data_IF_068464719656
#
_entry.id   IF_068464719656
#
_cell.length_a   1.000
_cell.length_b   1.000
_cell.length_c   1.000
_cell.angle_alpha   90.00
_cell.angle_beta   90.00
_cell.angle_gamma   90.00
#
_symmetry.space_group_name_H-M   'P 1'
#
loop_
_entity.id
_entity.type
_entity.pdbx_description
1 polymer ?
#
# COMPACT_ATOMS: atom_id res chain seq x y z
N UNK A 1 -13.46 21.22 8.63
CA UNK A 1 -12.31 20.21 8.94
C UNK A 1 -11.80 20.67 10.63
N UNK A 2 -11.91 19.23 11.11
CA UNK A 2 -10.81 19.14 12.42
C UNK A 2 -9.12 19.43 12.54
N UNK A 3 -8.64 20.42 11.98
CA UNK A 3 -7.01 20.24 12.22
C UNK A 3 -6.40 19.31 13.13
N UNK A 4 -5.14 18.90 13.09
CA UNK A 4 -4.80 17.73 14.22
C UNK A 4 -5.49 16.64 15.47
N UNK A 5 -6.80 16.65 14.54
CA UNK A 5 -7.65 15.21 15.15
C UNK A 5 -6.58 14.12 14.82
N UNK A 6 -6.05 12.74 15.62
CA UNK A 6 -5.79 11.73 14.97
C UNK A 6 -7.02 11.23 14.36
N UNK A 7 -6.65 9.61 13.82
CA UNK A 7 -8.09 9.41 13.04
C UNK A 7 -8.22 7.64 14.62
N UNK A 8 -9.27 7.85 14.49
CA UNK A 8 -10.63 7.21 15.87
C UNK A 8 -10.25 5.38 15.29
N UNK A 9 -10.71 4.56 16.21
CA UNK A 9 -10.37 3.38 15.50
C UNK A 9 -11.69 3.17 15.16
N UNK A 10 -13.37 3.93 15.06
CA UNK A 10 -13.86 3.70 14.31
C UNK A 10 -13.62 4.11 13.07
N UNK A 11 -13.35 5.31 12.77
CA UNK A 11 -12.33 5.88 11.45
C UNK A 11 -11.77 4.72 10.45
N UNK A 12 -10.44 4.30 11.04
CA UNK A 12 -10.25 2.67 10.90
C UNK A 12 -10.51 2.11 10.23
N UNK A 13 -11.65 1.41 10.92
CA UNK A 13 -12.73 0.56 10.66
C UNK A 13 -13.78 0.85 8.97
N UNK A 14 -13.97 1.88 9.35
CA UNK A 14 -15.03 2.45 8.02
C UNK A 14 -13.87 3.02 6.87
N UNK A 15 -12.78 3.32 6.91
CA UNK A 15 -11.71 3.34 6.04
C UNK A 15 -11.94 1.94 5.46
N UNK A 16 -11.77 0.66 6.40
CA UNK A 16 -10.90 -0.82 5.77
C UNK A 16 -12.46 -1.05 5.04
N UNK A 17 -13.72 -0.64 5.48
CA UNK A 17 -14.98 -0.77 4.70
C UNK A 17 -14.79 -0.66 3.57
N UNK A 18 -14.54 0.81 3.23
CA UNK A 18 -15.02 1.54 2.39
C UNK A 18 -13.73 1.16 1.30
N UNK A 19 -12.83 0.29 1.33
CA UNK A 19 -11.87 -0.13 0.53
C UNK A 19 -12.21 -1.32 0.11
N UNK A 20 -12.66 -1.98 1.16
CA UNK A 20 -13.20 -3.55 0.82
C UNK A 20 -14.63 -3.22 -0.62
N UNK A 21 -15.57 -2.39 -0.22
CA UNK A 21 -16.31 -1.56 -1.60
C UNK A 21 -15.80 -0.85 -2.55
N UNK A 22 -14.87 -0.59 -2.96
CA UNK A 22 -13.55 -0.40 -4.34
C UNK A 22 -14.13 1.70 -3.88
N UNK A 23 -14.23 1.94 -3.01
CA UNK A 23 -14.54 3.44 -2.56
C UNK A 23 -14.04 4.11 -2.96
N UNK A 24 -13.91 5.70 -3.80
CA UNK A 24 -12.82 6.48 -3.65
C UNK A 24 -11.81 6.87 -2.15
N UNK A 25 -10.63 7.39 -2.47
CA UNK A 25 -10.57 7.74 -1.02
C UNK A 25 -11.28 8.92 -0.64
N UNK A 26 -11.50 9.66 -1.80
CA UNK A 26 -12.44 11.29 -1.35
C UNK A 26 -13.54 11.00 -1.16
N UNK A 27 -14.48 9.90 -1.33
CA UNK A 27 -15.59 9.25 -0.30
C UNK A 27 -15.99 8.82 1.07
N UNK A 28 -15.08 8.14 0.77
CA UNK A 28 -14.17 7.84 2.47
C UNK A 28 -14.14 8.68 3.01
N UNK A 29 -12.91 9.81 2.69
CA UNK A 29 -12.71 10.89 3.35
C UNK A 29 -13.83 11.54 3.96
N UNK A 30 -14.85 11.77 3.06
CA UNK A 30 -15.79 12.89 3.36
C UNK A 30 -16.69 12.24 4.28
N UNK A 31 -16.87 10.45 4.21
CA UNK A 31 -17.42 9.66 4.91
C UNK A 31 -17.00 9.72 6.46
N UNK A 32 -15.94 10.07 7.04
CA UNK A 32 -15.23 10.21 8.17
C UNK A 32 -14.93 11.41 8.82
N UNK A 33 -15.84 12.84 7.56
CA UNK A 33 -15.13 13.90 8.05
C UNK A 33 -13.54 14.04 7.85
N UNK A 34 -12.21 13.83 7.27
CA UNK A 34 -11.31 13.85 7.18
C UNK A 34 -10.83 13.89 5.81
N UNK A 35 -9.56 14.37 5.69
CA UNK A 35 -9.39 14.93 4.10
C UNK A 35 -8.75 13.64 3.73
N UNK A 36 -8.84 13.58 2.35
CA UNK A 36 -8.85 12.10 1.69
C UNK A 36 -7.17 11.89 1.57
N UNK A 37 -6.25 12.58 1.82
CA UNK A 37 -4.88 12.48 2.10
C UNK A 37 -4.59 12.10 3.44
N UNK A 38 -5.76 11.88 4.72
CA UNK A 38 -5.43 11.36 5.37
C UNK A 38 -5.76 10.16 5.49
N UNK A 39 -6.96 9.55 5.00
CA UNK A 39 -6.50 7.93 3.84
C UNK A 39 -5.72 7.66 3.42
N UNK A 40 -5.00 8.20 2.88
CA UNK A 40 -4.05 7.80 1.91
C UNK A 40 -3.00 7.10 2.09
N UNK A 41 -2.72 8.42 3.37
CA UNK A 41 -1.37 8.53 4.65
C UNK A 41 -1.56 7.18 5.42
N UNK A 42 -2.93 6.75 5.98
CA UNK A 42 -3.12 5.66 6.60
C UNK A 42 -3.45 4.11 5.88
N UNK A 43 -3.68 4.37 4.44
CA UNK A 43 -3.52 2.94 3.94
C UNK A 43 -2.34 2.62 3.26
N UNK A 44 -1.23 4.04 3.09
CA UNK A 44 -0.04 3.83 2.68
C UNK A 44 1.29 2.93 3.97
N UNK A 45 0.58 3.81 4.99
CA UNK A 45 0.86 3.05 6.55
C UNK A 45 0.63 1.66 6.58
N UNK A 46 -0.38 1.49 6.65
CA UNK A 46 -1.04 -0.16 7.13
C UNK A 46 -0.72 -0.93 5.86
N UNK A 47 -0.86 -0.74 4.47
CA UNK A 47 0.02 -1.38 3.75
C UNK A 47 0.68 -2.51 3.77
N UNK A 48 0.47 -3.71 4.27
CA UNK A 48 1.05 -4.70 4.56
C UNK A 48 1.85 -4.92 2.66
N UNK A 49 3.18 -4.55 2.55
CA UNK A 49 3.97 -5.89 1.12
C UNK A 49 3.51 -6.94 1.61
N UNK A 50 2.85 -7.49 0.50
CA UNK A 50 3.21 -9.01 0.28
C UNK A 50 4.76 -8.77 0.31
N UNK A 51 5.65 -9.49 1.27
CA UNK A 51 6.93 -9.97 1.02
C UNK A 51 6.74 -10.81 -0.58
N UNK A 52 7.08 -10.11 -1.31
CA UNK A 52 7.35 -10.99 -2.28
C UNK A 52 8.34 -12.42 -1.80
N UNK A 53 7.73 -13.55 -1.65
CA UNK A 53 8.91 -14.96 -1.34
C UNK A 53 9.84 -15.42 -2.06
N UNK A 54 10.60 -14.45 -3.05
CA UNK A 54 12.00 -14.05 -3.15
C UNK A 54 12.28 -13.86 -1.81
N UNK A 55 12.56 -14.80 -1.26
CA UNK A 55 13.77 -14.67 -0.19
C UNK A 55 15.04 -14.44 -1.03
N UNK A 56 15.82 -13.67 -0.43
CA UNK A 56 17.17 -13.01 -0.97
C UNK A 56 18.05 -14.10 -1.60
N UNK A 57 17.48 -15.30 -2.42
CA UNK A 57 18.21 -15.96 -3.16
C UNK A 57 18.67 -15.43 -4.26
N UNK A 58 19.93 -15.03 -4.38
CA UNK A 58 20.91 -14.78 -5.66
C UNK A 58 20.09 -15.09 -6.74
N UNK A 59 19.89 -14.38 -7.47
CA UNK A 59 19.31 -14.93 -9.50
C UNK A 59 20.33 -14.86 -9.81
N UNK A 60 20.95 -16.42 -10.77
CA UNK A 60 22.16 -16.91 -11.59
C UNK A 60 21.99 -16.01 -12.16
N UNK A 61 21.05 -15.66 -13.30
CA UNK A 61 20.59 -14.45 -14.03
C UNK A 61 21.59 -12.88 -13.93
N UNK A 62 21.43 -12.63 -12.28
CA UNK A 62 22.08 -11.54 -12.39
C UNK A 62 23.73 -11.63 -11.74
N UNK A 63 24.01 -13.16 -11.58
CA UNK A 63 25.58 -13.34 -11.63
C UNK A 63 26.63 -13.19 -12.93
N UNK A 64 25.69 -13.14 -14.03
CA UNK A 64 26.58 -13.19 -15.38
C UNK A 64 25.80 -12.02 -16.01
N UNK A 65 26.58 -11.47 -16.84
CA UNK A 65 25.94 -10.41 -18.09
C UNK A 65 25.86 -10.84 -19.22
N UNK A 66 24.45 -10.05 -19.56
CA UNK A 66 24.18 -8.84 -19.09
C UNK A 66 23.43 -9.21 -17.86
N UNK A 67 23.84 -7.84 -16.71
CA UNK A 67 22.89 -8.49 -15.13
C UNK A 67 21.94 -7.65 -15.23
N UNK A 68 20.79 -8.02 -16.15
CA UNK A 68 19.87 -7.67 -16.16
C UNK A 68 18.75 -8.90 -16.44
N UNK A 69 17.28 -8.72 -15.22
CA UNK A 69 16.70 -9.80 -15.12
C UNK A 69 14.90 -9.43 -15.90
N UNK A 70 14.97 -10.24 -17.44
CA UNK A 70 13.93 -9.13 -18.61
C UNK A 70 12.63 -9.85 -17.82
N UNK A 71 12.43 -11.05 -17.09
CA UNK A 71 11.43 -11.95 -16.89
C UNK A 71 11.16 -12.69 -15.81
N UNK A 72 12.18 -12.71 -14.46
CA UNK A 72 12.48 -13.61 -13.66
C UNK A 72 11.04 -13.02 -12.63
N UNK A 73 10.56 -14.03 -12.29
CA UNK A 73 9.23 -14.04 -11.33
C UNK A 73 9.97 -13.87 -10.05
N UNK A 74 10.92 -13.78 -9.78
CA UNK A 74 11.32 -13.11 -8.52
C UNK A 74 11.74 -11.95 -8.64
N UNK A 75 11.78 -11.02 -9.76
CA UNK A 75 11.97 -9.79 -9.91
C UNK A 75 11.04 -8.54 -9.39
N UNK A 76 12.23 -8.45 -7.89
CA UNK A 76 11.82 -7.49 -7.27
C UNK A 76 10.34 -6.63 -7.46
N UNK A 77 9.28 -6.75 -7.75
CA UNK A 77 8.20 -4.91 -8.24
C UNK A 77 8.67 -4.09 -7.31
N UNK A 78 9.23 -3.04 -7.23
CA UNK A 78 9.04 -1.79 -6.56
C UNK A 78 7.67 -1.18 -6.92
N UNK A 79 7.04 -1.37 -6.33
CA UNK A 79 5.98 -0.40 -6.15
C UNK A 79 5.73 0.89 -5.33
#
# INVERSE_FOLDING_TARGET
MTKHKHLTLSDRNDIQLGLERRETFKSIGQFILKDSTTVSKEVKRNRQVRVSTCDNLPCSLLDKAPFVCNGCPKRRQIR
#
